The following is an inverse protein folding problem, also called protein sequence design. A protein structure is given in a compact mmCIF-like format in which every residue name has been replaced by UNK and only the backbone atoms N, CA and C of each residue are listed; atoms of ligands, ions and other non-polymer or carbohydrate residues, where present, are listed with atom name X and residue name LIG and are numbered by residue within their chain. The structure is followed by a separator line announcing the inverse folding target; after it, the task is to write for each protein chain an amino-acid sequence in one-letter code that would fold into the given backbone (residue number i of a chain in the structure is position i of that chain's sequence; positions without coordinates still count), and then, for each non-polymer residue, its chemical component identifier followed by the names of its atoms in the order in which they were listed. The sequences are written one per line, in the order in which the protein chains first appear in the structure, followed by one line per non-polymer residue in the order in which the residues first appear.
data_IF_661071164982
#
_entry.id   IF_661071164982
#
_cell.length_a   1.000
_cell.length_b   1.000
_cell.length_c   1.000
_cell.angle_alpha   90.00
_cell.angle_beta   90.00
_cell.angle_gamma   90.00
#
_symmetry.space_group_name_H-M   'P 1'
#
loop_
_entity.id
_entity.type
_entity.pdbx_description
1 polymer ?
#
# COMPACT_ATOMS: atom_id res chain seq x y z
N UNK A 1 22.79 -11.11 39.19
CA UNK A 1 22.28 -10.50 37.71
C UNK A 1 21.90 -11.22 36.49
N UNK A 2 20.77 -10.43 36.25
CA UNK A 2 20.66 -11.16 34.93
C UNK A 2 21.26 -10.07 33.43
N UNK A 3 22.01 -11.08 33.25
CA UNK A 3 22.99 -10.23 31.23
C UNK A 3 21.61 -10.15 30.51
N UNK A 4 21.28 -9.08 30.52
CA UNK A 4 20.21 -8.76 29.45
C UNK A 4 21.29 -9.47 28.47
N UNK A 5 21.05 -10.07 27.31
CA UNK A 5 21.57 -10.27 26.17
C UNK A 5 20.49 -9.30 24.97
N UNK A 6 20.99 -7.73 25.09
CA UNK A 6 20.82 -6.73 24.10
C UNK A 6 20.99 -7.55 22.54
N UNK A 7 20.35 -8.48 22.30
CA UNK A 7 20.85 -8.96 20.85
C UNK A 7 20.70 -7.60 19.67
N UNK A 8 21.31 -6.85 19.32
CA UNK A 8 21.21 -6.33 18.52
C UNK A 8 19.45 -6.62 17.38
N UNK A 9 18.59 -6.98 17.66
CA UNK A 9 17.21 -7.22 16.66
C UNK A 9 17.53 -6.31 15.76
N UNK A 10 17.96 -6.24 14.46
CA UNK A 10 18.09 -5.73 13.34
C UNK A 10 16.46 -5.67 12.82
N UNK A 11 16.28 -4.34 12.03
CA UNK A 11 15.01 -4.02 11.98
C UNK A 11 14.55 -5.66 10.89
N UNK A 12 14.95 -5.78 10.04
CA UNK A 12 14.60 -7.26 9.14
C UNK A 12 14.33 -8.23 10.56
N UNK A 13 15.01 -8.54 11.83
CA UNK A 13 14.46 -9.91 12.28
C UNK A 13 13.38 -9.16 13.27
N UNK A 14 13.21 -7.52 13.53
CA UNK A 14 11.96 -7.45 13.89
C UNK A 14 10.46 -7.18 13.01
N UNK A 15 10.77 -7.14 11.78
CA UNK A 15 10.04 -7.08 10.94
C UNK A 15 9.61 -8.51 10.82
N UNK A 16 10.40 -9.30 10.81
CA UNK A 16 9.77 -10.89 10.09
C UNK A 16 9.03 -11.35 11.82
N UNK A 17 9.25 -10.86 13.08
CA UNK A 17 8.75 -11.60 14.38
C UNK A 17 7.65 -10.43 14.56
N UNK A 18 7.50 -9.50 13.56
CA UNK A 18 6.39 -8.57 14.60
C UNK A 18 6.21 -7.12 13.50
N UNK A 19 5.50 -7.38 12.46
CA UNK A 19 5.47 -7.03 10.96
C UNK A 19 4.45 -5.71 11.41
N UNK A 20 3.56 -5.94 12.41
CA UNK A 20 2.37 -4.74 13.18
C UNK A 20 2.86 -3.65 13.30
N UNK A 21 4.22 -3.52 14.50
CA UNK A 21 5.06 -2.30 14.88
C UNK A 21 4.98 -1.27 13.94
N UNK A 22 5.22 -1.30 12.41
CA UNK A 22 5.34 -0.75 11.47
C UNK A 22 4.30 -0.07 10.75
N UNK A 23 2.51 -0.64 11.62
CA UNK A 23 1.50 -0.08 11.52
C UNK A 23 1.17 1.54 11.03
N UNK A 24 2.28 2.01 11.92
CA UNK A 24 2.15 3.55 12.34
C UNK A 24 2.84 4.33 11.49
N UNK A 25 4.19 3.67 10.43
CA UNK A 25 4.86 4.05 9.81
C UNK A 25 4.36 4.12 7.92
N UNK A 26 3.02 3.53 8.18
CA UNK A 26 2.45 3.57 6.94
C UNK A 26 0.80 4.12 7.20
N UNK A 27 0.27 5.22 6.48
CA UNK A 27 -0.79 5.84 6.83
C UNK A 27 -1.98 4.24 5.84
N UNK A 28 -3.24 3.99 6.34
CA UNK A 28 -3.69 3.10 6.50
C UNK A 28 -4.72 3.26 4.52
N UNK A 29 -4.99 2.37 3.73
CA UNK A 29 -5.47 2.75 2.41
C UNK A 29 -6.75 2.94 2.71
N UNK A 30 -7.48 4.03 2.19
CA UNK A 30 -8.70 4.24 2.00
C UNK A 30 -9.35 3.47 1.28
N UNK A 31 -10.78 3.25 1.65
CA UNK A 31 -11.59 2.74 0.57
C UNK A 31 -11.84 3.10 -0.84
N UNK A 32 -11.83 4.59 -1.22
CA UNK A 32 -11.63 5.31 -2.31
C UNK A 32 -10.10 4.95 -3.32
N UNK A 33 -9.50 4.91 -2.27
CA UNK A 33 -7.92 4.79 -2.93
C UNK A 33 -7.31 6.07 -3.00
N UNK A 34 -7.73 7.03 -2.19
CA UNK A 34 -7.47 8.90 -2.57
C UNK A 34 -6.16 8.91 -2.17
N UNK A 35 -5.09 8.15 -1.33
CA UNK A 35 -4.38 8.13 -1.10
C UNK A 35 -3.38 6.96 -1.07
N UNK A 36 -3.29 5.97 -1.98
CA UNK A 36 -3.08 5.34 -2.76
C UNK A 36 -1.46 5.27 -2.69
N UNK A 37 -0.96 6.42 -3.47
CA UNK A 37 0.70 6.60 -4.07
C UNK A 37 1.10 6.83 -2.57
N UNK A 38 0.40 7.56 -1.38
CA UNK A 38 1.00 7.72 -0.49
C UNK A 38 1.05 6.39 0.68
N UNK A 39 0.01 5.56 0.37
CA UNK A 39 0.09 4.15 1.07
C UNK A 39 1.27 3.68 0.37
N UNK A 40 1.40 3.70 -0.76
CA UNK A 40 2.52 2.78 -1.49
C UNK A 40 3.30 2.94 -0.94
N UNK A 41 4.02 4.53 -1.13
CA UNK A 41 5.63 5.05 -0.53
C UNK A 41 5.63 4.50 0.78
N UNK A 42 4.69 4.39 1.69
CA UNK A 42 4.91 3.78 2.93
C UNK A 42 5.54 2.32 2.90
N UNK A 43 4.63 1.34 2.10
CA UNK A 43 5.29 0.28 2.48
C UNK A 43 6.34 0.13 1.60
N UNK A 44 6.40 0.67 0.62
CA UNK A 44 8.47 0.79 -0.27
C UNK A 44 8.73 0.86 0.35
N UNK A 45 8.77 1.78 1.88
CA UNK A 45 9.80 2.48 2.59
C UNK A 45 10.24 1.54 3.97
N UNK A 46 8.92 0.66 4.25
CA UNK A 46 8.95 -0.66 5.02
C UNK A 46 10.20 -1.40 4.35
N UNK A 47 9.99 -1.29 3.41
CA UNK A 47 10.62 -2.54 2.14
C UNK A 47 11.69 -2.71 2.41
N UNK A 48 12.16 -1.10 2.16
CA UNK A 48 13.88 -0.50 2.13
C UNK A 48 14.59 -0.78 3.34
N UNK A 49 13.93 -0.53 4.40
CA UNK A 49 14.35 -0.27 5.60
C UNK A 49 14.44 -1.38 6.52
N UNK A 50 13.29 -2.40 6.09
CA UNK A 50 13.34 -3.67 7.50
C UNK A 50 14.29 -5.28 5.92
N UNK A 51 14.51 -4.79 4.67
CA UNK A 51 14.72 -5.70 4.21
C UNK A 51 15.67 -5.53 2.98
N UNK A 52 16.03 -4.14 3.00
CA UNK A 52 16.99 -3.61 1.99
C UNK A 52 16.61 -3.53 0.33
N UNK A 53 15.28 -3.85 0.37
CA UNK A 53 15.17 -3.63 -1.43
C UNK A 53 14.75 -2.22 -2.06
N UNK A 54 15.30 -1.41 -2.42
CA UNK A 54 14.49 -0.18 -3.02
C UNK A 54 13.61 -0.50 -4.20
N UNK A 55 12.84 0.50 -4.17
CA UNK A 55 12.04 0.74 -5.05
C UNK A 55 11.18 -0.82 -5.42
N UNK A 56 10.65 -1.28 -4.64
CA UNK A 56 10.61 -2.64 -4.57
C UNK A 56 9.21 -3.12 -5.43
N UNK A 57 8.27 -2.24 -5.12
CA UNK A 57 7.19 -2.44 -6.18
C UNK A 57 7.10 -1.51 -7.40
N UNK A 58 8.17 -0.54 -8.03
CA UNK A 58 8.59 -0.41 -9.32
C UNK A 58 8.61 -1.36 -10.17
N UNK A 59 9.35 -2.29 -9.74
CA UNK A 59 9.99 -3.46 -10.65
C UNK A 59 9.37 -4.49 -10.18
N UNK A 60 8.77 -5.64 -10.85
CA UNK A 60 8.28 -6.75 -10.94
C UNK A 60 9.50 -8.08 -10.76
N UNK A 61 10.24 -7.66 -11.45
CA UNK A 61 11.84 -8.26 -10.88
C UNK A 61 12.75 -8.27 -9.53
N UNK A 62 11.89 -7.67 -8.60
CA UNK A 62 12.08 -7.44 -7.47
C UNK A 62 11.23 -8.50 -6.26
N UNK A 63 10.27 -9.16 -6.96
CA UNK A 63 9.65 -9.95 -6.23
C UNK A 63 10.24 -11.23 -5.93
N UNK A 64 10.63 -11.84 -7.06
CA UNK A 64 11.76 -12.58 -6.82
C UNK A 64 12.71 -12.49 -5.76
N UNK A 65 13.07 -11.49 -5.28
CA UNK A 65 13.94 -11.36 -3.85
C UNK A 65 13.69 -11.64 -2.70
N UNK A 66 11.99 -11.56 -2.52
CA UNK A 66 11.53 -11.83 -1.36
C UNK A 66 11.72 -13.34 -0.77
N UNK A 67 11.91 -14.05 0.09
CA UNK A 67 12.05 -15.58 0.72
C UNK A 67 10.35 -15.57 0.90
N UNK A 68 9.72 -16.38 1.05
CA UNK A 68 8.26 -17.04 1.12
C UNK A 68 7.87 -16.18 2.90
N UNK A 69 9.02 -15.85 4.15
CA UNK A 69 8.68 -15.61 5.27
C UNK A 69 8.23 -13.92 5.21
N UNK A 70 9.45 -13.42 4.50
CA UNK A 70 9.36 -11.91 4.05
C UNK A 70 7.87 -11.61 3.08
N UNK A 71 7.90 -12.56 2.01
CA UNK A 71 6.91 -12.23 1.23
C UNK A 71 5.50 -12.41 2.56
N UNK A 72 5.01 -13.49 3.34
CA UNK A 72 4.06 -13.39 4.18
C UNK A 72 3.82 -12.14 5.33
N UNK A 73 5.12 -11.95 5.69
CA UNK A 73 5.49 -10.81 6.51
C UNK A 73 4.47 -9.63 5.67
N UNK A 74 4.85 -9.29 4.58
CA UNK A 74 4.56 -7.83 4.04
C UNK A 74 3.15 -8.76 3.92
N UNK A 75 2.32 -9.32 3.10
CA UNK A 75 1.34 -9.85 3.04
C UNK A 75 0.46 -9.25 4.68
N UNK A 76 0.93 -9.73 5.59
CA UNK A 76 0.51 -9.72 6.54
C UNK A 76 0.18 -7.59 7.18
N UNK A 77 1.27 -7.63 6.74
CA UNK A 77 1.26 -5.99 6.87
C UNK A 77 0.01 -5.00 5.91
N UNK A 78 0.40 -5.79 4.64
CA UNK A 78 -0.66 -5.25 3.46
C UNK A 78 -2.34 -5.63 4.26
N UNK A 79 -2.70 -6.72 4.62
CA UNK A 79 -3.55 -6.68 5.35
C UNK A 79 -4.24 -5.92 6.77
N UNK A 80 -3.26 -5.59 7.25
CA UNK A 80 -3.78 -4.61 8.40
C UNK A 80 -3.64 -3.35 8.26
N UNK A 81 -3.20 -2.79 6.64
CA UNK A 81 -2.69 -1.48 6.42
C UNK A 81 -3.98 -1.11 5.42
N UNK A 82 -5.03 -1.58 4.67
CA UNK A 82 -5.77 -1.45 3.81
C UNK A 82 -7.37 -1.12 5.08
N UNK A 83 -8.16 -0.86 4.17
CA UNK A 83 -9.40 -0.39 4.62
C UNK A 83 -10.03 -1.55 4.84
N UNK A 84 -11.25 -1.76 5.60
CA UNK A 84 -11.87 -3.35 5.94
C UNK A 84 -12.85 -3.68 4.77
N UNK A 85 -13.27 -2.46 4.33
CA UNK A 85 -14.06 -2.74 2.68
C UNK A 85 -13.26 -2.98 1.47
N UNK A 86 -11.78 -3.25 1.51
CA UNK A 86 -10.73 -3.96 1.16
C UNK A 86 -10.68 -5.13 1.17
N UNK A 87 -11.14 -5.71 2.11
CA UNK A 87 -10.19 -7.13 2.94
C UNK A 87 -10.01 -7.96 1.77
N UNK A 88 -11.32 -8.37 1.45
CA UNK A 88 -11.80 -9.34 0.45
C UNK A 88 -11.33 -9.51 -0.86
N UNK A 89 -10.37 -8.32 -0.68
CA UNK A 89 -9.40 -7.85 -1.99
C UNK A 89 -8.36 -8.60 -1.95
N UNK A 90 -7.53 -8.72 -0.62
CA UNK A 90 -6.17 -9.35 -0.53
C UNK A 90 -6.42 -10.70 0.44
N UNK A 91 -7.67 -10.86 1.12
CA UNK A 91 -7.41 -12.33 2.00
C UNK A 91 -7.31 -13.40 1.05
N UNK A 92 -7.89 -13.09 0.10
CA UNK A 92 -7.69 -14.45 -1.33
C UNK A 92 -6.15 -14.96 -1.38
N UNK A 93 -5.08 -13.67 -1.07
CA UNK A 93 -3.67 -14.19 -1.97
C UNK A 93 -3.27 -14.68 -0.33
N UNK A 94 -2.18 -15.63 -1.02
CA UNK A 94 -0.75 -16.13 0.22
C UNK A 94 0.35 -15.49 0.41
N UNK A 95 0.43 -14.21 -0.82
CA UNK A 95 1.56 -13.59 -0.55
C UNK A 95 1.31 -12.20 -1.18
N UNK A 96 2.42 -11.06 -0.19
CA UNK A 96 2.42 -9.95 -0.24
C UNK A 96 2.59 -9.27 -1.32
N UNK A 97 3.26 -9.74 -2.37
CA UNK A 97 3.46 -9.54 -4.06
C UNK A 97 2.09 -9.46 -4.27
N UNK A 98 1.39 -10.46 -4.84
CA UNK A 98 0.30 -11.09 -5.41
C UNK A 98 -0.68 -10.12 -4.78
N UNK A 99 -1.02 -9.72 -3.32
CA UNK A 99 -1.78 -9.24 -2.67
C UNK A 99 -2.02 -7.26 -3.20
N UNK A 100 -0.31 -6.83 -3.31
CA UNK A 100 -0.60 -5.61 -3.36
C UNK A 100 -0.64 -5.37 -4.91
N UNK A 101 -0.56 -6.28 -6.16
CA UNK A 101 -0.90 -6.19 -7.11
C UNK A 101 -2.06 -6.23 -7.73
N UNK A 102 -3.25 -6.97 -6.69
CA UNK A 102 -4.44 -6.69 -6.58
C UNK A 102 -4.86 -5.79 -6.65
N UNK A 103 -4.87 -4.86 -4.77
CA UNK A 103 -4.81 -3.56 -4.92
C UNK A 103 -4.40 -2.28 -5.53
N UNK A 104 -3.12 -2.61 -6.65
CA UNK A 104 -2.41 -2.19 -7.13
C UNK A 104 -3.79 -1.49 -8.77
N UNK A 105 -3.94 -3.09 -9.49
CA UNK A 105 -5.21 -2.84 -10.07
C UNK A 105 -6.53 -2.48 -9.91
N UNK A 106 -6.58 -2.86 -9.06
CA UNK A 106 -8.24 -2.27 -8.17
C UNK A 106 -8.22 -0.84 -8.37
N UNK A 107 -6.47 -0.04 -8.28
CA UNK A 107 -6.44 1.41 -8.08
C UNK A 107 -6.48 2.50 -9.36
N UNK A 108 -5.30 1.28 -10.07
CA UNK A 108 -5.23 1.47 -11.45
C UNK A 108 -6.38 1.30 -12.37
N UNK A 109 -7.20 0.21 -12.34
CA UNK A 109 -8.38 0.46 -12.94
C UNK A 109 -9.12 1.68 -12.49
N UNK A 110 -9.39 1.84 -11.20
CA UNK A 110 -10.21 3.35 -11.12
C UNK A 110 -9.75 4.55 -11.72
N UNK A 111 -8.46 4.60 -12.12
CA UNK A 111 -7.85 5.84 -12.33
C UNK A 111 -7.98 5.97 -14.10
N UNK A 112 -8.99 4.75 -14.86
CA UNK A 112 -9.61 5.29 -15.92
C UNK A 112 -10.86 5.66 -15.54
N UNK A 113 -11.09 5.91 -14.24
CA UNK A 113 -12.67 6.02 -13.68
C UNK A 113 -12.54 7.44 -13.08
N UNK A 114 -11.24 8.10 -12.56
CA UNK A 114 -11.18 9.14 -12.14
C UNK A 114 -9.98 10.05 -13.28
N UNK A 115 -10.33 9.51 -14.42
CA UNK A 115 -10.64 10.33 -15.81
C UNK A 115 -11.93 10.71 -15.84
N UNK A 116 -12.99 10.23 -15.51
CA UNK A 116 -14.31 10.62 -15.97
C UNK A 116 -14.81 11.34 -14.85
N UNK A 117 -13.98 11.63 -13.80
CA UNK A 117 -14.27 12.56 -12.56
C UNK A 117 -14.13 14.45 -13.03
N UNK A 118 -13.25 14.96 -13.78
CA UNK A 118 -13.09 15.87 -14.54
C UNK A 118 -14.05 16.51 -15.64
N UNK A 119 -14.35 15.16 -16.68
CA UNK A 119 -15.25 15.32 -17.47
C UNK A 119 -16.33 15.64 -17.16
N UNK A 120 -17.18 15.10 -16.13
CA UNK A 120 -18.35 15.49 -15.37
C UNK A 120 -18.04 16.78 -14.91
N UNK A 121 -17.30 17.21 -13.92
CA UNK A 121 -17.28 18.43 -13.44
C UNK A 121 -17.39 19.58 -14.69
N UNK A 122 -16.65 19.17 -15.89
CA UNK A 122 -16.86 19.88 -16.71
C UNK A 122 -17.65 20.30 -17.78
N UNK A 123 -18.52 19.24 -18.17
CA UNK A 123 -19.96 19.24 -18.64
C UNK A 123 -20.75 19.81 -17.55
N UNK A 124 -20.93 19.57 -16.58
CA UNK A 124 -21.44 20.48 -15.32
C UNK A 124 -21.26 22.40 -15.22
N UNK A 125 -20.05 22.37 -15.74
CA UNK A 125 -19.83 23.87 -15.99
C UNK A 125 -20.09 24.13 -17.32
N UNK A 126 -20.14 23.32 -18.33
CA UNK A 126 -20.79 23.95 -20.05
C UNK A 126 -22.05 24.05 -19.89
N UNK A 127 -22.98 22.77 -18.47
CA UNK A 127 -24.37 23.15 -18.67
C UNK A 127 -25.09 24.79 -18.22
N UNK A 128 -24.24 25.08 -17.09
CA UNK A 128 -24.46 25.74 -16.39
C UNK A 128 -24.46 27.26 -16.90
N UNK A 129 -23.58 27.36 -17.78
CA UNK A 129 -22.92 28.78 -18.36
C UNK A 129 -22.21 30.04 -17.04
N UNK A 130 -21.29 31.03 -17.27
CA UNK A 130 -21.24 31.51 -16.68
C UNK A 130 -22.02 32.65 -16.66
N UNK A 131 -22.46 32.82 -14.92
CA UNK A 131 -23.79 33.85 -14.67
C UNK A 131 -23.03 34.95 -14.64
N UNK A 132 -23.34 35.61 -16.13
CA UNK A 132 -23.20 37.36 -15.64
C UNK A 132 -24.57 37.90 -15.37
N UNK A 133 -24.94 38.07 -14.27
CA UNK A 133 -26.33 39.10 -13.90
C UNK A 133 -25.62 39.97 -13.86
N UNK A 134 -25.80 41.15 -14.23
CA UNK A 134 -25.58 42.25 -13.94
C UNK A 134 -25.02 43.33 -12.75
#
# INVERSE_FOLDING_TARGET
MLTSTSSDITPCAKFLQQPSIYKQDVEQLTANGSNFDKWKRGLTQIVLLTLSHPNFFDKLDNYSKLSDQENTCLLFLIQIMIHDELASLVDQYTKGTEAYDAVQTNFQGTVRFRQMEPIDKLLKFRVSGPSTEP
#
